data_IF_132333665841
#
_entry.id   IF_132333665841
#
_cell.length_a   1.000
_cell.length_b   1.000
_cell.length_c   1.000
_cell.angle_alpha   90.00
_cell.angle_beta   90.00
_cell.angle_gamma   90.00
#
_symmetry.space_group_name_H-M   'P 1'
#
loop_
_entity.id
_entity.type
_entity.pdbx_description
1 polymer ?
#
# COMPACT_ATOMS: atom_id res chain seq x y z
N UNK A 1 3.94 -11.06 -5.34
CA UNK A 1 4.41 -9.41 -5.01
C UNK A 1 3.40 -8.36 -5.39
N UNK A 2 2.88 -7.34 -4.15
CA UNK A 2 1.60 -6.30 -4.07
C UNK A 2 1.66 -5.67 -5.99
N UNK A 3 0.35 -5.81 -6.59
CA UNK A 3 0.43 -4.68 -7.71
C UNK A 3 -0.40 -3.75 -7.17
N UNK A 4 -0.45 -2.75 -6.56
CA UNK A 4 -0.92 -1.44 -6.55
C UNK A 4 0.13 -0.56 -7.27
N UNK A 5 0.61 -0.35 -7.50
CA UNK A 5 1.51 0.34 -8.66
C UNK A 5 2.66 1.09 -7.16
N UNK A 6 2.61 0.26 -6.48
CA UNK A 6 3.56 1.19 -5.31
C UNK A 6 5.10 1.40 -5.78
N UNK A 7 5.45 0.59 -6.96
CA UNK A 7 7.05 0.97 -7.00
C UNK A 7 7.24 2.39 -8.15
N UNK A 8 5.91 2.46 -8.40
CA UNK A 8 5.78 3.86 -9.20
C UNK A 8 5.75 4.49 -8.09
N UNK A 9 4.46 4.95 -6.99
CA UNK A 9 4.57 6.18 -5.83
C UNK A 9 5.66 5.90 -5.51
N UNK A 10 6.44 5.22 -4.83
CA UNK A 10 7.47 4.35 -3.97
C UNK A 10 8.99 5.63 -4.91
N UNK A 11 8.80 5.15 -6.45
CA UNK A 11 9.84 6.58 -6.87
C UNK A 11 9.42 7.72 -6.83
N UNK A 12 8.61 8.07 -6.47
CA UNK A 12 7.68 9.57 -6.24
C UNK A 12 7.85 10.42 -5.00
N UNK A 13 7.45 9.26 -4.08
CA UNK A 13 7.88 9.81 -2.58
C UNK A 13 9.00 9.86 -2.20
N UNK A 14 10.03 9.24 -2.84
CA UNK A 14 11.50 9.31 -2.96
C UNK A 14 12.56 10.70 -3.43
N UNK A 15 11.32 11.72 -3.91
CA UNK A 15 11.65 13.06 -3.95
C UNK A 15 10.93 13.81 -2.89
N UNK A 16 10.47 13.35 -2.29
CA UNK A 16 10.01 14.32 -1.00
C UNK A 16 10.44 13.59 0.33
N UNK A 17 10.82 12.85 0.68
CA UNK A 17 10.91 12.17 1.60
C UNK A 17 12.21 11.31 1.98
N UNK A 18 12.49 11.06 2.90
CA UNK A 18 13.68 9.78 3.01
C UNK A 18 13.28 8.24 3.52
N UNK A 19 13.18 7.31 2.45
CA UNK A 19 12.27 6.54 2.13
C UNK A 19 13.12 5.71 3.21
N UNK A 20 12.18 5.01 3.90
CA UNK A 20 12.92 3.68 4.88
C UNK A 20 12.06 2.27 4.47
N UNK A 21 12.86 1.27 4.22
CA UNK A 21 11.34 0.63 3.99
C UNK A 21 11.59 -0.88 4.84
N UNK A 22 10.51 -0.97 5.41
CA UNK A 22 10.54 -1.74 6.39
C UNK A 22 9.64 -3.43 5.66
N UNK A 23 10.46 -3.79 5.14
CA UNK A 23 10.01 -5.08 4.41
C UNK A 23 10.34 -6.64 4.90
N UNK A 24 9.31 -7.29 5.05
CA UNK A 24 9.50 -8.83 5.38
C UNK A 24 9.92 -9.72 4.08
N UNK A 25 11.57 -10.30 4.19
CA UNK A 25 11.83 -11.83 3.13
C UNK A 25 11.03 -12.90 3.20
N UNK A 26 10.74 -13.20 2.62
CA UNK A 26 10.32 -15.04 2.37
C UNK A 26 11.59 -15.35 3.58
N UNK A 27 10.53 -16.11 4.20
CA UNK A 27 11.75 -16.70 5.33
C UNK A 27 12.18 -16.16 6.95
N UNK A 28 11.91 -14.62 6.90
CA UNK A 28 12.03 -14.29 8.32
C UNK A 28 10.94 -14.73 8.97
N UNK A 29 11.57 -15.27 10.41
CA UNK A 29 10.78 -15.17 11.13
C UNK A 29 10.58 -13.58 12.66
N UNK A 30 9.71 -14.54 13.43
CA UNK A 30 8.79 -13.67 14.11
C UNK A 30 10.60 -13.37 15.02
N UNK A 31 11.54 -13.31 15.55
CA UNK A 31 12.49 -12.97 16.70
C UNK A 31 13.03 -12.11 15.54
N UNK A 32 13.41 -11.66 14.06
CA UNK A 32 14.12 -11.31 13.31
C UNK A 32 13.16 -10.27 13.01
N UNK A 33 11.85 -9.99 12.59
CA UNK A 33 10.48 -8.92 12.78
C UNK A 33 10.91 -7.87 13.64
N UNK A 34 10.81 -8.63 14.85
CA UNK A 34 10.88 -7.85 16.01
C UNK A 34 12.07 -7.15 16.18
N UNK A 35 13.35 -7.67 15.83
CA UNK A 35 14.98 -6.37 16.13
C UNK A 35 14.76 -5.63 14.96
N UNK A 36 14.11 -5.79 13.96
CA UNK A 36 14.53 -5.13 12.56
C UNK A 36 12.96 -3.85 12.39
N UNK A 37 12.41 -2.94 14.18
CA UNK A 37 11.42 -2.82 13.59
C UNK A 37 12.06 -0.98 13.98
N UNK A 38 11.66 0.14 13.01
CA UNK A 38 12.73 1.48 13.15
C UNK A 38 12.09 2.12 14.18
N UNK A 39 12.94 2.47 14.95
CA UNK A 39 12.52 4.06 16.32
C UNK A 39 11.82 5.03 15.53
N UNK A 40 10.42 4.79 16.08
CA UNK A 40 9.40 5.81 15.80
C UNK A 40 9.44 7.08 16.37
N UNK A 41 10.47 7.47 17.63
CA UNK A 41 10.70 8.64 18.41
C UNK A 41 11.71 9.73 17.64
N UNK A 42 12.73 8.59 16.74
CA UNK A 42 13.30 9.59 15.98
C UNK A 42 12.81 10.17 14.62
N UNK A 43 11.87 9.77 14.19
CA UNK A 43 10.67 10.53 12.98
C UNK A 43 10.82 11.61 12.90
N UNK A 44 11.49 12.67 11.72
CA UNK A 44 11.28 13.75 11.14
C UNK A 44 10.20 13.65 10.03
N UNK A 45 9.68 14.82 9.64
CA UNK A 45 8.93 14.79 8.95
C UNK A 45 9.64 14.56 7.37
N UNK A 46 10.41 14.68 7.29
CA UNK A 46 11.23 14.17 5.80
C UNK A 46 11.46 12.92 6.48
N UNK A 47 11.20 11.96 6.69
CA UNK A 47 11.61 10.12 7.12
C UNK A 47 9.93 10.14 6.56
N UNK A 48 10.23 8.76 5.78
CA UNK A 48 8.92 7.99 5.11
C UNK A 48 8.78 6.98 5.67
N UNK A 49 8.72 6.05 6.70
CA UNK A 49 8.42 4.53 6.32
C UNK A 49 7.22 3.86 5.50
N UNK A 50 7.80 3.28 4.95
CA UNK A 50 6.84 2.49 3.66
C UNK A 50 7.22 0.59 3.61
N UNK A 51 6.26 0.16 3.56
CA UNK A 51 6.27 -1.56 3.48
C UNK A 51 4.77 -1.83 2.46
N UNK A 52 5.04 -3.45 2.57
CA UNK A 52 3.58 -3.99 2.27
C UNK A 52 2.69 -4.32 3.61
N UNK A 53 2.18 -3.55 4.80
CA UNK A 53 1.54 -3.62 5.22
C UNK A 53 0.47 -4.63 5.59
N UNK A 54 0.15 -5.41 5.21
CA UNK A 54 -0.88 -6.67 4.93
C UNK A 54 -1.19 -7.66 5.58
N UNK A 55 0.13 -8.18 6.05
CA UNK A 55 0.12 -9.79 6.53
C UNK A 55 -0.54 -9.47 7.89
N UNK A 56 -1.52 -10.61 8.38
CA UNK A 56 -1.88 -10.92 9.99
C UNK A 56 0.02 -10.88 11.00
N UNK A 57 0.28 -9.98 11.69
CA UNK A 57 0.93 -9.75 12.66
C UNK A 57 2.02 -8.68 12.18
N UNK A 58 1.50 -8.34 10.68
CA UNK A 58 2.37 -7.04 10.14
C UNK A 58 1.77 -6.02 9.28
N UNK A 59 0.32 -6.02 10.27
CA UNK A 59 -0.35 -4.52 9.62
C UNK A 59 0.27 -3.67 10.39
N UNK A 60 0.12 -2.22 9.94
CA UNK A 60 0.39 -0.89 10.92
C UNK A 60 -0.06 -0.93 12.10
N UNK A 61 -1.33 -1.08 12.15
CA UNK A 61 -0.98 -1.24 13.74
C UNK A 61 -1.06 -2.56 15.06
N UNK A 62 -0.12 -3.38 14.23
CA UNK A 62 0.29 -4.67 15.08
C UNK A 62 1.59 -4.14 15.01
N UNK A 63 2.21 -3.37 14.06
CA UNK A 63 4.12 -3.53 13.97
C UNK A 63 4.24 -1.92 15.11
N UNK A 64 3.48 -1.34 14.62
CA UNK A 64 3.50 0.60 14.95
C UNK A 64 2.09 0.89 15.63
N UNK A 65 1.81 -0.08 16.76
CA UNK A 65 0.24 0.59 17.07
C UNK A 65 0.56 1.95 18.00
N UNK A 66 1.39 2.47 18.04
CA UNK A 66 1.72 3.96 18.58
C UNK A 66 1.34 4.97 17.97
N UNK A 67 1.95 4.82 16.45
CA UNK A 67 1.48 5.31 15.16
C UNK A 67 -0.19 5.29 14.96
N UNK A 68 -0.92 5.16 15.53
CA UNK A 68 -2.47 4.71 15.37
C UNK A 68 -3.23 6.23 16.73
N UNK A 69 -1.99 6.25 17.59
CA UNK A 69 -2.44 7.65 18.33
C UNK A 69 -2.61 9.07 17.73
N UNK A 70 -3.25 9.43 18.17
CA UNK A 70 -3.60 11.23 17.59
C UNK A 70 -2.96 11.79 17.83
N UNK A 71 -2.15 11.45 19.60
CA UNK A 71 -1.25 12.29 19.75
C UNK A 71 0.25 11.99 19.39
N UNK A 72 0.30 11.08 18.22
CA UNK A 72 1.68 10.59 17.87
C UNK A 72 2.32 11.68 16.99
N UNK A 73 1.78 12.37 16.76
CA UNK A 73 1.89 13.59 15.24
C UNK A 73 2.91 13.19 13.54
N UNK A 74 2.15 11.85 14.30
CA UNK A 74 2.65 11.25 12.68
C UNK A 74 1.44 10.88 11.71
N UNK A 75 2.09 11.01 10.27
CA UNK A 75 0.81 11.34 9.42
C UNK A 75 0.89 9.74 8.91
N UNK A 76 -0.18 9.41 8.49
CA UNK A 76 -0.85 8.16 8.29
C UNK A 76 -0.86 8.11 6.78
N UNK A 77 -0.27 7.53 5.71
CA UNK A 77 -0.95 7.56 4.08
C UNK A 77 -0.96 6.20 3.36
N UNK A 78 -2.27 6.30 2.47
CA UNK A 78 -1.78 4.86 1.66
C UNK A 78 -2.61 5.01 0.43
N UNK A 79 -2.57 4.37 -0.40
CA UNK A 79 -3.22 4.01 -1.64
C UNK A 79 -4.02 2.89 -1.97
N UNK A 80 -5.77 3.22 -2.44
CA UNK A 80 -5.95 1.76 -3.01
C UNK A 80 -6.20 1.81 -4.52
N UNK A 81 -6.71 1.04 -4.38
CA UNK A 81 -7.12 0.20 -5.58
C UNK A 81 -8.16 0.02 -5.93
N UNK A 82 -8.76 -0.44 -7.10
CA UNK A 82 -10.35 -0.70 -7.20
C UNK A 82 -9.82 -2.24 -7.35
N UNK A 83 -11.39 -3.10 -6.04
CA UNK A 83 -10.43 -4.22 -5.84
C UNK A 83 -10.27 -5.76 -7.10
N UNK A 84 -11.85 -5.46 -7.58
CA UNK A 84 -11.69 -6.24 -8.80
C UNK A 84 -10.55 -6.12 -10.15
N UNK A 85 -10.45 -5.27 -10.05
CA UNK A 85 -8.78 -4.32 -11.35
C UNK A 85 -7.60 -5.35 -10.51
N UNK A 86 -7.50 -5.26 -9.17
CA UNK A 86 -6.37 -5.61 -8.87
C UNK A 86 -6.04 -6.86 -8.45
N UNK A 87 -7.31 -7.85 -8.29
CA UNK A 87 -6.95 -8.79 -7.95
C UNK A 87 -6.91 -9.75 -9.36
N UNK A 88 -7.40 -9.42 -10.77
CA UNK A 88 -7.50 -9.39 -11.86
C UNK A 88 -5.79 -9.22 -11.97
N UNK A 89 -5.34 -7.95 -12.12
CA UNK A 89 -3.79 -7.83 -12.18
C UNK A 89 -2.72 -8.65 -11.46
N UNK A 90 -3.46 -8.88 -10.10
CA UNK A 90 -2.40 -10.14 -9.32
C UNK A 90 -2.74 -11.09 -10.15
N UNK A 91 -3.61 -11.98 -10.62
CA UNK A 91 -3.83 -13.27 -11.38
C UNK A 91 -2.99 -12.96 -12.58
N UNK A 92 -2.62 -11.81 -12.96
CA UNK A 92 -1.51 -12.72 -14.53
C UNK A 92 -0.24 -11.87 -13.87
N UNK A 93 0.31 -11.41 -13.18
CA UNK A 93 1.33 -11.06 -12.43
C UNK A 93 1.90 -12.56 -12.10
N UNK A 94 0.83 -13.08 -11.21
CA UNK A 94 1.27 -14.42 -10.63
C UNK A 94 1.28 -15.86 -11.72
N UNK A 95 0.69 -15.83 -13.09
CA UNK A 95 0.44 -16.34 -13.62
C UNK A 95 1.73 -16.10 -14.81
N UNK A 96 2.55 -15.25 -14.90
CA UNK A 96 3.36 -14.29 -15.91
C UNK A 96 4.76 -15.50 -15.02
N UNK A 97 5.24 -15.24 -13.78
CA UNK A 97 5.65 -15.42 -12.79
C UNK A 97 5.50 -16.89 -12.51
N UNK A 98 4.85 -17.93 -12.82
CA UNK A 98 4.56 -19.08 -12.51
C UNK A 98 4.27 -19.92 -11.34
N UNK A 99 4.01 -18.88 -10.55
CA UNK A 99 2.98 -18.84 -8.75
C UNK A 99 1.57 -19.13 -8.77
N UNK A 100 0.88 -19.47 -10.03
CA UNK A 100 -0.48 -19.62 -9.72
C UNK A 100 -0.21 -21.37 -10.85
N UNK A 101 -0.57 -22.79 -10.18
CA UNK A 101 -0.65 -23.51 -11.21
C UNK A 101 -1.92 -23.65 -11.82
N UNK A 102 -2.32 -23.69 -13.08
CA UNK A 102 -3.58 -23.89 -14.11
C UNK A 102 -4.78 -23.68 -13.92
N UNK A 103 -4.64 -22.41 -13.15
CA UNK A 103 -6.31 -22.21 -12.08
C UNK A 103 -6.80 -21.49 -12.80
N UNK A 104 -8.11 -20.92 -13.44
CA UNK A 104 -9.05 -20.49 -14.29
C UNK A 104 -8.63 -18.79 -13.50
N UNK A 105 -9.27 -17.92 -14.31
CA UNK A 105 -9.24 -16.75 -13.46
C UNK A 105 -10.48 -16.65 -12.54
N UNK A 106 -11.47 -17.38 -12.84
CA UNK A 106 -12.96 -17.27 -11.79
C UNK A 106 -12.33 -18.05 -10.95
N UNK A 107 -11.40 -19.10 -11.21
CA UNK A 107 -12.01 -19.76 -9.56
C UNK A 107 -10.18 -19.25 -8.42
N UNK A 108 -9.52 -18.43 -9.17
CA UNK A 108 -8.72 -17.41 -8.54
C UNK A 108 -8.92 -16.51 -7.83
N UNK A 109 -10.40 -16.19 -8.37
CA UNK A 109 -10.83 -14.44 -7.61
C UNK A 109 -11.58 -15.09 -6.46
N UNK A 110 -12.08 -16.42 -6.64
CA UNK A 110 -12.86 -17.11 -5.54
C UNK A 110 -12.00 -17.52 -4.64
N UNK A 111 -10.34 -17.82 -4.93
CA UNK A 111 -9.85 -18.35 -3.65
C UNK A 111 -9.59 -16.81 -2.40
N UNK A 112 -9.91 -15.85 -2.96
CA UNK A 112 -8.80 -14.72 -2.13
C UNK A 112 -10.04 -13.72 -1.08
N UNK A 113 -9.39 -13.79 -0.30
CA UNK A 113 -10.37 -12.18 0.38
C UNK A 113 -10.19 -11.56 -0.16
N UNK A 114 -11.55 -10.59 0.38
CA UNK A 114 -11.10 -8.93 0.16
C UNK A 114 -9.84 -8.35 0.43
N UNK A 115 -8.87 -7.95 -0.26
CA UNK A 115 -7.24 -7.48 0.43
C UNK A 115 -7.80 -6.34 0.92
N UNK A 116 -8.80 -5.23 0.64
CA UNK A 116 -9.22 -3.98 1.32
C UNK A 116 -9.86 -4.22 2.96
N UNK A 117 -10.65 -5.31 2.77
CA UNK A 117 -10.47 -5.38 3.88
C UNK A 117 -9.82 -5.83 4.92
N UNK A 118 -8.88 -6.45 4.48
CA UNK A 118 -7.37 -6.71 5.45
C UNK A 118 -6.61 -5.67 5.98
N UNK A 119 -6.47 -4.36 4.71
CA UNK A 119 -5.58 -3.31 5.19
C UNK A 119 -6.59 -2.24 6.03
N UNK A 120 -7.73 -2.58 5.82
CA UNK A 120 -9.09 -1.69 6.97
C UNK A 120 -9.90 -2.72 7.12
N UNK A 121 -9.90 -3.00 8.57
CA UNK A 121 -10.64 -4.05 9.04
C UNK A 121 -11.92 -3.32 9.62
N UNK A 122 -12.94 -2.61 8.48
CA UNK A 122 -14.04 -2.12 8.54
C UNK A 122 -15.10 -2.53 8.78
N UNK A 123 -16.12 -2.34 9.65
CA UNK A 123 -17.31 -2.71 10.00
C UNK A 123 -18.44 -1.47 9.34
N UNK A 124 -19.28 -1.76 8.95
CA UNK A 124 -20.91 -0.71 9.56
C UNK A 124 -20.54 0.53 10.83
N UNK A 125 -20.27 -0.41 11.69
CA UNK A 125 -20.11 0.21 12.82
C UNK A 125 -18.74 1.46 13.15
N UNK A 126 -17.33 0.80 12.46
CA UNK A 126 -16.66 1.47 13.17
C UNK A 126 -15.60 2.26 11.56
N UNK A 127 -16.09 1.71 10.30
CA UNK A 127 -15.67 2.35 8.93
C UNK A 127 -14.63 4.12 9.08
N UNK A 128 -15.63 5.01 9.77
CA UNK A 128 -15.22 6.11 9.71
C UNK A 128 -14.03 6.42 10.73
N UNK A 129 -14.30 5.89 12.22
CA UNK A 129 -13.17 5.56 12.78
C UNK A 129 -11.67 5.13 12.31
N UNK A 130 -11.65 4.03 11.76
CA UNK A 130 -10.46 3.12 10.81
C UNK A 130 -10.38 4.42 9.71
N UNK A 131 -10.90 4.53 8.68
CA UNK A 131 -10.30 5.44 7.82
C UNK A 131 -10.02 6.83 8.18
N UNK A 132 -10.67 7.47 9.03
CA UNK A 132 -10.59 9.26 9.70
C UNK A 132 -8.94 8.78 10.55
N UNK A 133 -8.33 7.76 10.84
CA UNK A 133 -6.87 7.54 11.35
C UNK A 133 -5.64 7.41 10.09
N UNK A 134 -6.25 7.83 8.75
CA UNK A 134 -5.59 7.72 7.62
C UNK A 134 -5.47 9.59 7.31
N UNK A 135 -4.23 10.45 7.36
CA UNK A 135 -3.94 11.47 7.42
C UNK A 135 -4.50 11.93 5.39
N UNK A 136 -4.18 10.71 4.55
CA UNK A 136 -4.98 10.52 3.20
C UNK A 136 -4.67 9.38 2.88
N UNK A 137 -5.63 9.23 2.09
CA UNK A 137 -6.11 8.01 1.21
C UNK A 137 -6.34 8.24 -0.36
N UNK A 138 -5.32 8.02 -0.78
CA UNK A 138 -5.10 8.07 -2.62
C UNK A 138 -5.98 6.78 -3.58
N UNK A 139 -6.29 7.52 -4.52
CA UNK A 139 -6.83 6.13 -5.50
C UNK A 139 -6.18 6.00 -6.75
N UNK A 140 -5.90 4.97 -6.75
CA UNK A 140 -4.74 4.64 -7.79
C UNK A 140 -4.94 4.72 -9.54
N UNK A 141 -6.41 4.72 -9.66
CA UNK A 141 -6.78 4.92 -10.57
C UNK A 141 -6.45 6.69 -11.06
N UNK A 142 -6.47 7.53 -10.14
CA UNK A 142 -6.39 8.79 -10.03
C UNK A 142 -5.14 9.00 -9.36
N UNK A 143 -4.27 8.47 -9.49
CA UNK A 143 -3.28 8.80 -9.22
C UNK A 143 -2.31 9.95 -9.11
N UNK A 144 -2.20 11.10 -10.23
CA UNK A 144 -1.56 12.33 -10.82
C UNK A 144 -2.21 12.78 -9.81
N UNK A 145 -3.69 13.38 -9.65
CA UNK A 145 -4.49 14.23 -8.58
C UNK A 145 -4.73 13.37 -6.88
N UNK A 146 -4.48 12.32 -6.71
CA UNK A 146 -3.76 11.89 -5.80
C UNK A 146 -2.62 12.15 -4.51
N UNK A 147 -1.62 12.44 -5.64
CA UNK A 147 -0.30 12.98 -5.55
C UNK A 147 -0.47 14.25 -4.98
N UNK A 148 -0.99 14.87 -6.40
CA UNK A 148 -1.04 16.18 -6.29
C UNK A 148 -1.88 16.87 -5.17
N UNK A 149 -2.74 16.33 -4.36
CA UNK A 149 -3.26 16.61 -3.05
C UNK A 149 -2.75 15.82 -1.96
N UNK A 150 -2.04 14.79 -2.14
CA UNK A 150 -1.10 14.71 -0.74
C UNK A 150 -0.12 15.84 -0.85
N UNK A 151 0.71 15.79 -1.95
CA UNK A 151 1.54 16.96 -2.18
C UNK A 151 1.13 18.71 -1.72
N UNK A 152 -0.10 18.95 -1.91
CA UNK A 152 -0.87 20.28 -1.27
C UNK A 152 -0.89 20.12 0.40
N UNK A 153 -1.13 18.46 0.78
CA UNK A 153 -1.60 18.44 2.30
C UNK A 153 -0.52 18.36 2.72
N UNK A 154 0.82 18.42 2.49
CA UNK A 154 2.01 17.85 2.87
C UNK A 154 3.16 18.69 3.30
N UNK A 155 2.46 20.49 2.50
CA UNK A 155 3.23 21.50 2.19
C UNK A 155 4.33 20.97 1.62
N UNK A 156 4.25 19.67 0.27
CA UNK A 156 5.18 19.67 -0.58
C UNK A 156 5.56 20.27 -2.04
N UNK A 157 6.09 20.04 -3.17
CA UNK A 157 6.06 20.27 -4.53
C UNK A 157 5.10 19.30 -5.22
N UNK A 158 4.10 19.58 -6.03
CA UNK A 158 3.83 18.65 -6.74
C UNK A 158 4.78 18.60 -8.05
N UNK A 159 4.46 17.61 -8.69
CA UNK A 159 5.67 16.97 -10.48
C UNK A 159 4.51 15.73 -11.06
N UNK A 160 4.79 15.81 -12.17
CA UNK A 160 4.00 14.75 -12.93
C UNK A 160 4.72 13.16 -12.31
N UNK A 161 3.35 12.64 -12.45
CA UNK A 161 3.79 11.07 -11.94
C UNK A 161 3.91 10.44 -13.15
N UNK A 162 5.47 9.74 -13.12
CA UNK A 162 5.49 9.09 -14.43
C UNK A 162 4.46 7.63 -13.95
N UNK A 163 3.63 7.00 -14.79
CA UNK A 163 2.51 6.27 -14.94
C UNK A 163 3.64 5.00 -15.48
N UNK A 164 4.37 3.47 -14.18
CA UNK A 164 4.88 2.88 -15.14
C UNK A 164 4.06 1.21 -14.94
N UNK A 165 4.44 0.21 -16.18
CA UNK A 165 3.46 -0.81 -16.43
C UNK A 165 1.96 -0.15 -16.32
N UNK A 166 2.17 0.43 -17.52
CA UNK A 166 0.25 0.01 -18.33
C UNK A 166 0.22 -1.03 -18.83
N UNK A 167 -0.63 -1.40 -17.95
CA UNK A 167 -0.96 -3.23 -19.02
C UNK A 167 -1.63 -2.87 -20.26
N UNK A 168 -1.04 -3.61 -21.07
CA UNK A 168 -1.95 -3.56 -22.21
C UNK A 168 -2.60 -3.75 -22.72
N UNK A 169 -3.66 -3.81 -21.44
CA UNK A 169 -5.46 -4.12 -21.51
C UNK A 169 -6.12 -2.67 -22.51
N UNK A 170 -5.31 -1.54 -22.29
CA UNK A 170 -6.13 -0.20 -23.01
C UNK A 170 -5.81 -0.14 -24.74
N UNK A 171 -5.05 -1.04 -24.86
CA UNK A 171 -4.16 -1.22 -26.46
C UNK A 171 -4.57 -2.47 -27.34
N UNK A 172 -5.66 -3.07 -27.02
CA UNK A 172 -7.12 -4.01 -27.76
C UNK A 172 -8.58 -3.43 -26.88
N UNK A 173 -8.91 -3.16 -27.82
CA UNK A 173 -10.34 -2.99 -27.69
C UNK A 173 -10.90 -4.57 -27.28
N UNK A 174 -11.50 -4.97 -26.52
CA UNK A 174 -12.65 -5.91 -26.06
C UNK A 174 -13.42 -5.63 -25.51
#
# INVERSE_FOLDING_TARGET
MIKCGGSSLVKELDKWFSLQFDHILVGDDVNRLSKFKYNTEVLTSDICITSHFHYNGFLVGQRYPELLKAESGIRLFTFVREPLGFQISLYYFERQKGGIPNLGLIDFLETMPNFLSTLFPCTEENYREVIDRYFFIGILERMQESVDKLAKLSGKRTFIVKKENISQKTLKGI
#
